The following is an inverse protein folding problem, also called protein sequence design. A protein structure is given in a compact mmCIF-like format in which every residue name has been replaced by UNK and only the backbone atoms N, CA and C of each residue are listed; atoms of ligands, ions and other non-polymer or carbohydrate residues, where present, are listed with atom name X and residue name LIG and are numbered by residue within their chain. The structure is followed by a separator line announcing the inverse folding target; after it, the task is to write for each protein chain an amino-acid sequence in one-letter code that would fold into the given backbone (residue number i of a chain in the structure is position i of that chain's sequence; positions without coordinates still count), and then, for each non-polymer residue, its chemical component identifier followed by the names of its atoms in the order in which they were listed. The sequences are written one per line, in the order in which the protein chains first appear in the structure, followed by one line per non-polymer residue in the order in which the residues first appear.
data_IF_168525101306
#
_entry.id   IF_168525101306
#
_cell.length_a   1.000
_cell.length_b   1.000
_cell.length_c   1.000
_cell.angle_alpha   90.00
_cell.angle_beta   90.00
_cell.angle_gamma   90.00
#
_symmetry.space_group_name_H-M   'P 1'
#
loop_
_entity.id
_entity.type
_entity.pdbx_description
1 polymer ?
#
# COMPACT_ATOMS: atom_id res chain seq x y z
N UNK A 1 -10.57 6.71 19.63
CA UNK A 1 -11.21 6.66 18.31
C UNK A 1 -9.73 7.27 17.46
N UNK A 2 -9.41 8.34 18.26
CA UNK A 2 -8.20 9.18 17.63
C UNK A 2 -7.37 8.49 16.78
N UNK A 3 -6.58 7.66 17.96
CA UNK A 3 -5.44 6.68 17.76
C UNK A 3 -5.92 5.03 16.71
N UNK A 4 -7.15 5.47 16.17
CA UNK A 4 -7.64 4.42 15.55
C UNK A 4 -7.49 4.76 13.83
N UNK A 5 -7.99 5.95 13.78
CA UNK A 5 -7.93 7.31 12.44
C UNK A 5 -6.59 7.39 12.41
N UNK A 6 -5.58 7.84 13.20
CA UNK A 6 -4.19 7.80 13.21
C UNK A 6 -3.07 6.09 12.28
N UNK A 7 -4.13 5.13 12.72
CA UNK A 7 -3.09 3.77 12.08
C UNK A 7 -3.70 4.01 10.24
N UNK A 8 -4.45 4.46 10.37
CA UNK A 8 -5.14 4.44 8.74
C UNK A 8 -3.76 5.05 7.73
N UNK A 9 -2.92 5.80 7.73
CA UNK A 9 -1.44 6.17 7.32
C UNK A 9 -0.90 5.01 6.87
N UNK A 10 -0.87 3.82 7.98
CA UNK A 10 -0.22 3.02 7.48
C UNK A 10 -0.63 2.01 6.16
N UNK A 11 -1.71 2.05 5.68
CA UNK A 11 -2.52 1.62 4.23
C UNK A 11 -1.64 1.72 3.35
N UNK A 12 -1.32 3.10 2.80
CA UNK A 12 -0.73 3.40 1.63
C UNK A 12 0.67 2.97 2.06
N UNK A 13 1.38 3.72 3.43
CA UNK A 13 2.97 3.32 3.80
C UNK A 13 3.14 1.76 3.68
N UNK A 14 2.61 0.82 4.28
CA UNK A 14 3.14 -0.34 4.37
C UNK A 14 3.54 -0.92 3.29
N UNK A 15 3.25 -1.18 2.17
CA UNK A 15 3.10 -1.35 0.79
C UNK A 15 3.86 -0.73 -0.04
N UNK A 16 4.29 0.55 0.32
CA UNK A 16 5.20 1.07 -0.44
C UNK A 16 6.60 1.22 0.35
N UNK A 17 6.59 1.41 1.81
CA UNK A 17 7.68 0.69 2.26
C UNK A 17 8.85 -0.43 2.21
N UNK A 18 7.84 -1.38 1.73
CA UNK A 18 8.37 -2.80 1.71
C UNK A 18 8.52 -2.79 0.29
N UNK A 19 8.24 -2.35 -0.97
CA UNK A 19 8.23 -1.71 -2.12
C UNK A 19 9.95 -1.53 -2.21
N UNK A 20 10.17 -0.14 -1.46
CA UNK A 20 11.35 0.95 -1.16
C UNK A 20 12.39 0.13 -0.68
N UNK A 21 12.07 -0.81 0.76
CA UNK A 21 13.19 -1.77 1.21
C UNK A 21 13.80 -2.56 0.47
N UNK A 22 12.82 -3.40 -0.54
CA UNK A 22 13.18 -4.62 -1.24
C UNK A 22 13.96 -3.62 -2.87
N UNK A 23 13.53 -2.58 -3.04
CA UNK A 23 14.25 -1.94 -3.98
C UNK A 23 15.82 -1.60 -3.94
N UNK A 24 15.84 -0.97 -2.17
CA UNK A 24 17.44 -0.60 -1.78
C UNK A 24 18.47 -1.90 -2.08
N UNK A 25 17.70 -2.68 -0.75
CA UNK A 25 17.95 -4.34 -1.30
C UNK A 25 18.53 -4.79 -1.99
N UNK A 26 17.80 -4.50 -3.64
CA UNK A 26 17.71 -5.11 -5.15
C UNK A 26 18.80 -4.58 -5.65
N UNK A 27 18.94 -2.93 -5.38
CA UNK A 27 19.91 -2.40 -5.61
C UNK A 27 21.87 -2.49 -5.17
N UNK A 28 21.62 -2.86 -4.27
CA UNK A 28 22.55 -3.33 -2.70
C UNK A 28 23.07 -5.08 -2.89
N UNK A 29 22.31 -6.11 -2.91
CA UNK A 29 22.47 -6.98 -3.21
C UNK A 29 21.60 -7.76 -4.75
N UNK A 30 21.87 -7.05 -5.43
CA UNK A 30 20.93 -7.98 -6.96
C UNK A 30 21.34 -9.37 -6.76
N UNK A 31 22.56 -9.89 -7.03
CA UNK A 31 22.42 -11.28 -7.26
C UNK A 31 21.69 -12.13 -6.38
N UNK A 32 21.73 -11.81 -4.60
CA UNK A 32 20.78 -12.20 -4.11
C UNK A 32 19.50 -12.08 -4.04
N UNK A 33 19.11 -10.64 -4.13
CA UNK A 33 17.50 -10.63 -4.29
C UNK A 33 16.89 -11.24 -5.30
N UNK A 34 17.67 -11.23 -6.61
CA UNK A 34 16.90 -11.62 -7.39
C UNK A 34 16.58 -13.82 -7.55
N UNK A 35 17.92 -13.94 -6.51
CA UNK A 35 17.49 -15.44 -6.47
C UNK A 35 16.33 -15.80 -5.39
N UNK A 36 15.94 -14.68 -4.49
CA UNK A 36 15.29 -14.69 -3.16
C UNK A 36 13.60 -14.12 -4.06
N UNK A 37 13.22 -14.93 -5.29
CA UNK A 37 12.12 -14.67 -5.43
C UNK A 37 10.87 -15.04 -4.88
N UNK A 38 11.09 -16.10 -4.23
CA UNK A 38 9.57 -16.55 -3.34
C UNK A 38 9.37 -15.29 -2.57
N UNK A 39 10.75 -15.07 -1.08
CA UNK A 39 10.36 -14.40 -0.07
C UNK A 39 9.78 -13.14 -0.65
N UNK A 40 10.62 -12.38 -1.50
CA UNK A 40 10.01 -11.51 -1.98
C UNK A 40 8.69 -10.96 -2.69
N UNK A 41 8.02 -12.14 -3.01
CA UNK A 41 6.70 -11.64 -4.02
C UNK A 41 5.74 -12.56 -2.70
N UNK A 42 6.27 -13.06 -1.52
CA UNK A 42 5.53 -12.99 -0.59
C UNK A 42 5.23 -12.08 0.64
N UNK A 43 6.48 -11.34 0.59
CA UNK A 43 6.43 -9.92 0.99
C UNK A 43 5.68 -8.63 0.88
N UNK A 44 5.53 -8.84 -0.32
CA UNK A 44 4.86 -7.87 -1.74
C UNK A 44 3.30 -8.11 -1.22
N UNK A 45 2.92 -9.55 -1.65
CA UNK A 45 1.75 -9.49 -0.63
C UNK A 45 0.95 -9.66 0.21
N UNK A 46 2.19 -9.86 1.19
CA UNK A 46 1.48 -9.58 2.94
C UNK A 46 1.57 -8.22 2.72
N UNK A 47 1.85 -7.38 2.52
CA UNK A 47 1.70 -6.08 2.80
C UNK A 47 1.19 -5.43 2.10
N UNK A 48 0.73 -6.01 1.34
CA UNK A 48 -0.90 -5.46 0.63
C UNK A 48 -1.85 -6.13 1.67
N UNK A 49 -1.90 -7.29 1.87
CA UNK A 49 -3.32 -7.82 2.10
C UNK A 49 -2.98 -7.39 3.91
N UNK A 50 -2.04 -7.22 4.39
CA UNK A 50 -2.02 -6.21 5.69
C UNK A 50 -2.66 -4.86 5.38
N UNK A 51 -2.49 -3.90 4.91
CA UNK A 51 -3.13 -2.81 4.57
C UNK A 51 -4.61 -3.00 4.13
N UNK A 52 -5.39 -4.42 3.43
CA UNK A 52 -6.62 -4.39 2.94
C UNK A 52 -7.57 -4.81 4.62
N UNK A 53 -6.37 -5.67 5.40
CA UNK A 53 -7.11 -6.02 6.66
C UNK A 53 -7.15 -4.58 7.45
N UNK A 54 -5.65 -3.70 8.43
CA UNK A 54 -6.19 -2.68 8.45
C UNK A 54 -7.29 -2.07 7.91
N UNK A 55 -7.78 -1.48 7.06
CA UNK A 55 -8.99 -1.05 5.78
C UNK A 55 -10.38 -1.63 5.79
N UNK A 56 -9.86 -2.99 6.52
CA UNK A 56 -11.28 -3.89 6.86
C UNK A 56 -11.71 -3.98 8.60
N UNK A 57 -11.05 -3.26 9.17
CA UNK A 57 -11.18 -3.39 10.13
C UNK A 57 -11.35 -1.78 10.82
N UNK A 58 -11.18 -0.86 9.82
CA UNK A 58 -11.33 0.54 9.90
C UNK A 58 -12.95 0.59 9.42
N UNK A 59 -13.47 0.03 8.46
CA UNK A 59 -14.50 -0.33 7.63
C UNK A 59 -15.32 -0.75 8.68
N UNK A 60 -15.16 -1.90 9.55
CA UNK A 60 -15.97 -2.91 10.45
C UNK A 60 -16.05 -2.07 11.18
N UNK A 61 -15.54 -0.78 12.11
CA UNK A 61 -15.90 -0.09 12.85
C UNK A 61 -16.74 1.20 12.79
N UNK A 62 -16.51 1.40 11.61
CA UNK A 62 -17.36 2.48 11.06
C UNK A 62 -15.89 3.86 11.34
N UNK A 63 -15.03 3.50 11.29
CA UNK A 63 -14.50 4.51 12.17
C UNK A 63 -14.20 5.75 10.62
N UNK A 64 -14.82 6.75 10.64
CA UNK A 64 -14.93 7.68 9.80
C UNK A 64 -14.22 9.24 9.92
N UNK A 65 -12.99 9.92 9.46
CA UNK A 65 -12.78 11.08 9.60
C UNK A 65 -11.65 11.24 8.77
N UNK A 66 -10.82 12.78 8.99
CA UNK A 66 -9.90 13.25 8.31
C UNK A 66 -8.37 13.50 8.80
N UNK A 67 -7.76 13.28 8.32
CA UNK A 67 -6.50 12.80 8.90
C UNK A 67 -5.54 14.33 7.95
N UNK A 68 -4.97 15.28 8.88
CA UNK A 68 -4.03 16.00 8.52
C UNK A 68 -2.86 15.32 8.12
N UNK A 69 -1.84 15.77 7.05
CA UNK A 69 -0.41 15.15 6.78
C UNK A 69 0.26 16.03 7.93
N UNK A 70 -0.08 17.31 8.28
CA UNK A 70 0.80 17.94 9.32
C UNK A 70 1.30 18.03 10.22
N UNK A 71 0.30 17.28 10.61
CA UNK A 71 0.43 16.15 12.35
C UNK A 71 1.67 14.84 12.06
N UNK A 72 2.06 14.61 10.80
CA UNK A 72 3.16 13.55 10.60
C UNK A 72 4.27 14.17 10.04
N UNK A 73 3.73 15.14 9.59
CA UNK A 73 5.61 15.72 8.55
C UNK A 73 5.65 17.38 8.73
N UNK A 74 5.68 18.07 9.48
CA UNK A 74 6.75 19.57 9.34
C UNK A 74 6.74 20.15 7.57
N UNK A 75 7.27 19.47 7.08
CA UNK A 75 7.04 19.72 6.06
C UNK A 75 5.62 20.52 5.47
N UNK A 76 4.89 19.90 5.22
CA UNK A 76 3.67 19.79 5.06
C UNK A 76 2.98 20.94 6.03
N UNK A 77 2.99 22.08 6.68
CA UNK A 77 2.58 22.91 7.84
C UNK A 77 1.87 23.88 7.09
N UNK A 78 2.44 24.15 5.55
CA UNK A 78 1.86 24.88 5.53
C UNK A 78 0.89 24.47 3.83
N UNK A 79 0.58 23.37 4.08
CA UNK A 79 -0.53 22.27 2.85
C UNK A 79 -1.16 22.13 3.37
N UNK A 80 -2.52 22.39 3.27
CA UNK A 80 -3.86 21.72 3.81
C UNK A 80 -4.08 20.38 3.26
N UNK A 81 -2.84 19.57 3.41
CA UNK A 81 -3.19 18.07 2.63
C UNK A 81 -3.70 17.65 3.83
N UNK A 82 -4.93 16.73 3.16
CA UNK A 82 -6.25 15.80 4.51
C UNK A 82 -5.60 14.36 3.37
N UNK A 83 -5.84 13.65 4.36
CA UNK A 83 -6.45 11.63 4.40
C UNK A 83 -7.82 11.72 4.66
N UNK A 84 -8.91 11.55 3.10
CA UNK A 84 -10.03 11.27 3.85
C UNK A 84 -11.09 9.88 3.74
N UNK A 85 -10.58 9.43 4.98
CA UNK A 85 -11.52 8.36 5.17
C UNK A 85 -12.70 8.38 5.24
N UNK A 86 -13.41 7.34 4.88
CA UNK A 86 -14.68 7.17 4.57
C UNK A 86 -15.05 5.91 3.93
N UNK A 87 -16.54 5.60 4.06
CA UNK A 87 -16.39 3.85 4.06
C UNK A 87 -16.54 3.59 2.13
N UNK A 88 -16.46 4.38 1.39
CA UNK A 88 -16.28 3.87 -0.08
C UNK A 88 -14.86 4.30 -0.22
N UNK A 89 -13.68 4.72 0.12
CA UNK A 89 -12.33 5.19 0.17
C UNK A 89 -11.51 3.64 0.62
N UNK A 90 -12.08 3.14 1.80
CA UNK A 90 -11.93 2.05 2.60
C UNK A 90 -12.07 0.71 1.44
N UNK A 91 -13.40 0.71 1.13
CA UNK A 91 -13.76 -0.13 0.24
C UNK A 91 -13.08 -0.46 -1.08
N UNK A 92 -12.83 0.37 -1.73
CA UNK A 92 -12.08 0.80 -2.74
C UNK A 92 -10.75 0.42 -2.47
N UNK A 93 -9.97 0.42 -1.46
CA UNK A 93 -8.87 0.01 -1.13
C UNK A 93 -8.74 -1.48 -1.20
N UNK A 94 -9.35 -2.09 -0.21
CA UNK A 94 -9.76 -3.22 0.27
C UNK A 94 -9.93 -3.71 -1.57
N UNK A 95 -10.57 -3.79 -1.83
CA UNK A 95 -10.72 -4.28 -3.20
C UNK A 95 -9.35 -4.66 -4.44
N UNK A 96 -9.13 -3.26 -4.08
CA UNK A 96 -7.82 -2.67 -4.48
C UNK A 96 -6.37 -3.62 -4.58
N UNK A 97 -5.94 -3.60 -3.33
CA UNK A 97 -5.24 -4.05 -2.42
C UNK A 97 -4.88 -6.33 -2.81
N UNK A 98 -6.43 -6.91 -2.77
CA UNK A 98 -6.70 -8.22 -2.72
C UNK A 98 -6.91 -8.43 -4.51
N UNK A 99 -7.04 -7.63 -5.25
CA UNK A 99 -7.04 -7.57 -7.11
C UNK A 99 -5.13 -7.41 -7.29
N UNK A 100 -4.63 -6.79 -6.66
CA UNK A 100 -3.09 -6.60 -6.92
C UNK A 100 -2.36 -8.02 -6.55
N UNK A 101 -2.70 -8.21 -5.03
CA UNK A 101 -2.27 -9.21 -4.51
C UNK A 101 -2.58 -10.69 -5.22
N UNK A 102 -3.89 -11.09 -5.90
CA UNK A 102 -4.24 -11.89 -6.90
C UNK A 102 -3.26 -11.97 -8.11
N UNK A 103 -2.96 -10.48 -8.78
CA UNK A 103 -1.98 -10.58 -9.42
C UNK A 103 -0.72 -11.05 -9.54
N UNK A 104 -0.04 -10.55 -7.99
CA UNK A 104 1.44 -11.26 -8.31
C UNK A 104 1.28 -12.47 -7.87
N UNK A 105 0.30 -13.07 -7.26
CA UNK A 105 -0.12 -14.39 -7.18
C UNK A 105 0.01 -15.13 -8.52
N UNK A 106 -0.33 -14.64 -9.54
CA UNK A 106 -0.83 -15.32 -10.88
C UNK A 106 0.58 -15.14 -11.63
N UNK A 107 1.60 -13.74 -11.02
CA UNK A 107 2.93 -13.36 -11.67
C UNK A 107 3.77 -14.24 -11.56
N UNK A 108 3.95 -15.13 -9.96
CA UNK A 108 4.65 -15.66 -9.42
C UNK A 108 4.29 -16.86 -9.63
N UNK A 109 3.24 -17.57 -9.95
CA UNK A 109 3.10 -19.10 -10.94
C UNK A 109 3.66 -19.10 -12.17
N UNK A 110 2.75 -17.88 -12.88
CA UNK A 110 3.06 -18.03 -14.16
C UNK A 110 4.92 -17.58 -14.98
N UNK A 111 5.25 -16.60 -14.39
CA UNK A 111 6.78 -16.10 -14.87
C UNK A 111 7.89 -17.03 -14.62
N UNK A 112 8.57 -17.15 -15.19
CA UNK A 112 9.89 -18.14 -15.59
C UNK A 112 10.49 -16.75 -14.22
N UNK A 113 11.45 -17.39 -13.33
CA UNK A 113 12.11 -16.73 -12.59
C UNK A 113 13.63 -16.59 -12.68
N UNK A 114 13.50 -15.23 -13.71
CA UNK A 114 14.71 -14.81 -14.32
C UNK A 114 15.17 -13.29 -13.97
N UNK A 115 16.29 -12.91 -14.16
CA UNK A 115 16.71 -11.82 -14.02
C UNK A 115 15.48 -10.50 -14.16
N UNK A 116 14.96 -9.64 -13.47
CA UNK A 116 14.14 -8.55 -13.99
C UNK A 116 12.27 -8.80 -13.27
N UNK A 117 12.48 -10.04 -12.56
CA UNK A 117 11.17 -11.09 -12.28
C UNK A 117 10.94 -9.74 -10.96
N UNK A 118 11.99 -9.47 -9.82
CA UNK A 118 11.55 -8.91 -8.72
C UNK A 118 11.36 -7.73 -8.91
N UNK A 119 12.15 -7.08 -10.05
CA UNK A 119 12.29 -5.67 -10.52
C UNK A 119 10.53 -5.37 -10.65
N UNK A 120 10.13 -6.00 -11.35
CA UNK A 120 8.57 -5.95 -11.98
C UNK A 120 7.83 -6.25 -10.58
N UNK A 121 8.01 -7.12 -9.71
CA UNK A 121 6.82 -7.49 -8.30
C UNK A 121 7.12 -5.85 -7.44
N UNK A 122 8.79 -5.37 -7.24
CA UNK A 122 8.88 -4.12 -6.89
C UNK A 122 7.46 -2.97 -7.31
N UNK A 123 8.22 -2.77 -8.86
CA UNK A 123 7.14 -1.90 -9.55
C UNK A 123 5.55 -1.99 -9.27
N UNK A 124 4.93 -3.17 -9.20
CA UNK A 124 3.25 -3.51 -9.23
C UNK A 124 3.52 -2.96 -7.68
N UNK A 125 4.15 -2.99 -6.58
CA UNK A 125 4.06 -2.67 -5.66
C UNK A 125 3.79 -1.53 -4.91
N UNK A 126 5.09 -0.56 -6.29
CA UNK A 126 5.68 1.12 -5.72
C UNK A 126 3.92 1.58 -6.38
N UNK A 127 3.36 1.18 -7.51
CA UNK A 127 2.15 1.80 -8.93
C UNK A 127 1.19 1.49 -7.91
N UNK A 128 1.14 0.17 -7.31
CA UNK A 128 -0.04 -0.16 -6.48
C UNK A 128 -0.47 0.84 -5.29
N UNK A 129 0.46 1.53 -4.38
CA UNK A 129 0.79 2.25 -3.18
C UNK A 129 0.84 3.66 -3.43
N UNK A 130 1.31 3.84 -4.34
CA UNK A 130 0.90 5.21 -5.00
C UNK A 130 -0.39 5.71 -5.13
N UNK A 131 -1.27 4.69 -6.00
CA UNK A 131 -2.57 4.48 -6.43
C UNK A 131 -3.62 4.76 -4.74
N UNK A 132 -3.33 3.57 -4.01
CA UNK A 132 -3.62 3.66 -2.83
C UNK A 132 -4.05 5.18 -2.16
N UNK A 133 -2.35 5.73 -2.15
CA UNK A 133 -2.32 6.98 -1.37
C UNK A 133 -3.10 7.96 -2.58
N UNK A 134 -3.01 8.05 -3.44
CA UNK A 134 -3.87 9.01 -4.82
C UNK A 134 -5.67 8.80 -4.30
N UNK A 135 -5.94 7.26 -3.91
CA UNK A 135 -7.35 7.60 -3.34
C UNK A 135 -7.60 8.11 -2.06
N UNK A 136 -7.01 7.87 -1.25
CA UNK A 136 -7.23 8.75 0.54
C UNK A 136 -6.90 10.41 0.16
N UNK A 137 -6.26 11.06 -1.32
CA UNK A 137 -6.95 12.19 -1.37
C UNK A 137 -7.69 12.67 -1.74
N UNK A 138 -8.53 11.75 -2.56
CA UNK A 138 -9.81 12.04 -2.94
C UNK A 138 -10.86 12.11 -2.04
N UNK A 139 -11.68 13.61 -1.76
CA UNK A 139 -12.84 13.64 -0.80
C UNK A 139 -13.74 12.91 -1.62
N UNK A 140 -14.82 11.81 -1.62
CA UNK A 140 -15.79 10.84 -1.72
C UNK A 140 -17.47 11.19 -0.86
N UNK A 141 -17.14 12.09 -0.15
CA UNK A 141 -18.51 12.95 0.92
C UNK A 141 -19.22 13.57 0.20
N UNK A 142 -19.29 14.12 -1.28
CA UNK A 142 -20.01 14.17 -2.19
C UNK A 142 -20.69 13.17 -2.84
N UNK A 143 -20.27 11.98 -3.02
CA UNK A 143 -20.92 11.38 -3.53
C UNK A 143 -21.78 10.30 -2.84
N UNK A 144 -22.29 10.20 -1.55
CA UNK A 144 -22.97 9.70 -0.84
C UNK A 144 -24.23 10.48 -0.45
#
# INVERSE_FOLDING_TARGET
MENSINISILIPLIPMGMALLILSLLVSFNRTINRLTKPVSALAVFSLLSSALISAFLYFKKIEGEIFLSDYLKLFGSTNLILHLNSLTEKIVIFFAVIIAIVIGVLFYKLPRRKGYVSLIIGISLISSSIMFAVFFLDFSFLI
#
